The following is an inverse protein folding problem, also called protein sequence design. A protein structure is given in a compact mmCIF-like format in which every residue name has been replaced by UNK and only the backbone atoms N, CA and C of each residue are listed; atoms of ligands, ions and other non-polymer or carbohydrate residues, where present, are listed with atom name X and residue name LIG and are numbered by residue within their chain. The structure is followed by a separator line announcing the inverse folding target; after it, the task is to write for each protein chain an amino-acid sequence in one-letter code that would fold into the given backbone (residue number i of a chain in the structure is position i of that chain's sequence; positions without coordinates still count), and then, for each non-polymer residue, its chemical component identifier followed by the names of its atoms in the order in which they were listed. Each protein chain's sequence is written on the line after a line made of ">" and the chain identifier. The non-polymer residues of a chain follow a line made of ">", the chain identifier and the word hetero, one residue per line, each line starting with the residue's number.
data_IF_173129914210
#
_entry.id   IF_173129914210
#
_cell.length_a   1.000
_cell.length_b   1.000
_cell.length_c   1.000
_cell.angle_alpha   90.00
_cell.angle_beta   90.00
_cell.angle_gamma   90.00
#
_symmetry.space_group_name_H-M   'P 1'
#
loop_
_entity.id
_entity.type
_entity.pdbx_description
1 polymer ?
#
# COMPACT_ATOMS: atom_id res chain seq x y z
N UNK A 1 -38.53 -16.15 -28.98
CA UNK A 1 -36.98 -15.11 -27.88
C UNK A 1 -36.23 -16.21 -28.29
N UNK A 2 -36.40 -17.48 -27.75
CA UNK A 2 -35.72 -18.78 -27.56
C UNK A 2 -35.40 -19.47 -29.00
N UNK A 3 -34.53 -20.44 -29.27
CA UNK A 3 -34.30 -20.69 -30.14
C UNK A 3 -33.64 -22.12 -30.09
N UNK A 4 -33.98 -23.16 -29.24
CA UNK A 4 -33.15 -24.94 -29.12
C UNK A 4 -33.59 -25.56 -29.95
N UNK A 5 -32.59 -26.60 -30.44
CA UNK A 5 -32.82 -27.86 -30.92
C UNK A 5 -33.78 -28.49 -30.25
N UNK A 6 -34.90 -29.62 -31.26
CA UNK A 6 -35.16 -30.43 -30.51
C UNK A 6 -34.63 -31.53 -30.25
N UNK A 7 -35.05 -31.49 -28.89
CA UNK A 7 -35.04 -32.86 -28.02
C UNK A 7 -34.59 -32.97 -26.72
N UNK A 8 -33.86 -31.92 -26.50
CA UNK A 8 -33.53 -32.34 -25.18
C UNK A 8 -33.80 -30.55 -24.21
N UNK A 9 -34.37 -30.85 -23.36
CA UNK A 9 -35.14 -29.50 -22.21
C UNK A 9 -33.65 -28.87 -21.82
N UNK A 10 -33.61 -27.56 -22.19
CA UNK A 10 -32.65 -26.37 -21.93
C UNK A 10 -32.39 -25.48 -21.11
N UNK A 11 -34.11 -25.56 -20.67
CA UNK A 11 -34.47 -24.14 -19.69
C UNK A 11 -35.63 -24.81 -19.13
N UNK A 12 -35.48 -24.80 -17.48
CA UNK A 12 -37.13 -24.47 -17.16
C UNK A 12 -37.02 -23.06 -16.05
N UNK A 13 -38.36 -22.63 -16.26
CA UNK A 13 -39.08 -21.62 -15.43
C UNK A 13 -40.20 -21.62 -14.78
N UNK A 14 -39.81 -21.48 -13.51
CA UNK A 14 -41.15 -20.94 -12.60
C UNK A 14 -41.62 -19.83 -12.88
N UNK A 15 -42.81 -19.49 -12.39
CA UNK A 15 -43.74 -18.13 -12.62
C UNK A 15 -43.27 -16.90 -11.85
N UNK A 16 -42.41 -17.66 -10.74
CA UNK A 16 -42.06 -16.54 -9.78
C UNK A 16 -40.36 -16.30 -9.67
N UNK A 17 -40.10 -17.11 -10.33
CA UNK A 17 -38.18 -17.57 -10.89
C UNK A 17 -37.83 -16.07 -11.48
N UNK A 18 -36.45 -15.50 -10.95
CA UNK A 18 -36.15 -14.50 -11.61
C UNK A 18 -35.31 -15.01 -13.11
N UNK A 19 -35.34 -16.18 -13.76
CA UNK A 19 -34.15 -16.41 -14.39
C UNK A 19 -34.75 -18.16 -14.94
N UNK A 20 -34.15 -18.28 -16.22
CA UNK A 20 -34.22 -19.86 -16.71
C UNK A 20 -33.19 -20.85 -16.16
N UNK A 21 -33.61 -21.41 -15.51
CA UNK A 21 -32.97 -22.61 -15.41
C UNK A 21 -31.99 -23.15 -16.69
N UNK A 22 -30.47 -23.45 -16.78
CA UNK A 22 -29.60 -24.05 -17.95
C UNK A 22 -29.48 -25.12 -17.46
N UNK A 23 -29.42 -26.49 -18.47
CA UNK A 23 -29.71 -28.44 -17.76
C UNK A 23 -28.65 -28.37 -19.00
N UNK A 24 -27.70 -28.78 -18.04
CA UNK A 24 -26.24 -29.74 -18.55
C UNK A 24 -26.34 -30.91 -19.61
N UNK A 25 -26.20 -30.24 -20.66
CA UNK A 25 -26.51 -31.37 -21.70
C UNK A 25 -25.84 -32.76 -21.94
N UNK A 26 -24.79 -33.13 -21.39
CA UNK A 26 -23.78 -34.18 -21.25
C UNK A 26 -22.95 -34.46 -19.85
N UNK A 27 -22.69 -35.30 -19.29
CA UNK A 27 -21.92 -34.80 -17.97
C UNK A 27 -20.78 -34.52 -18.78
N UNK A 28 -19.96 -33.34 -17.45
CA UNK A 28 -18.72 -32.90 -17.75
C UNK A 28 -18.19 -32.90 -16.70
N UNK A 29 -16.78 -32.77 -16.69
CA UNK A 29 -15.68 -32.95 -15.92
C UNK A 29 -15.03 -31.86 -15.65
N UNK A 30 -14.89 -31.20 -14.71
CA UNK A 30 -14.04 -29.71 -14.67
C UNK A 30 -12.81 -30.27 -13.56
N UNK A 31 -11.57 -30.18 -14.44
CA UNK A 31 -10.62 -30.30 -13.07
C UNK A 31 -10.51 -29.35 -12.45
N UNK A 32 -9.68 -29.74 -11.12
CA UNK A 32 -9.36 -28.77 -10.11
C UNK A 32 -8.57 -27.46 -10.36
N UNK A 33 -9.31 -26.46 -10.15
CA UNK A 33 -8.47 -24.90 -10.20
C UNK A 33 -8.63 -24.55 -11.93
N UNK A 34 -9.77 -25.15 -13.01
CA UNK A 34 -9.85 -25.17 -14.40
C UNK A 34 -10.85 -24.63 -14.46
N UNK A 35 -10.94 -23.82 -15.88
CA UNK A 35 -12.35 -23.21 -16.69
C UNK A 35 -12.89 -24.51 -17.64
N UNK A 36 -14.04 -24.32 -17.73
CA UNK A 36 -14.54 -25.55 -18.67
C UNK A 36 -15.42 -24.96 -19.41
N UNK A 37 -15.51 -24.70 -20.82
CA UNK A 37 -16.85 -23.95 -21.33
C UNK A 37 -17.87 -25.09 -21.70
N UNK A 38 -19.00 -24.63 -21.73
CA UNK A 38 -19.89 -25.62 -21.73
C UNK A 38 -21.31 -25.07 -22.83
N UNK A 39 -20.98 -26.25 -24.21
CA UNK A 39 -22.30 -25.43 -25.39
C UNK A 39 -23.72 -26.01 -24.64
N UNK A 40 -24.33 -25.22 -24.79
CA UNK A 40 -25.80 -25.41 -24.58
C UNK A 40 -26.15 -25.44 -26.07
N UNK A 41 -27.07 -26.29 -26.56
CA UNK A 41 -27.89 -26.16 -27.89
C UNK A 41 -28.70 -25.13 -27.47
N UNK A 42 -28.60 -23.74 -27.37
CA UNK A 42 -29.79 -23.15 -26.97
C UNK A 42 -29.28 -21.61 -27.80
N UNK A 43 -30.00 -20.84 -28.95
CA UNK A 43 -29.64 -19.56 -28.88
C UNK A 43 -30.52 -18.40 -28.76
N UNK A 44 -30.52 -17.41 -28.82
CA UNK A 44 -31.42 -16.48 -28.09
C UNK A 44 -31.57 -15.46 -29.35
N UNK A 45 -33.04 -15.01 -29.14
CA UNK A 45 -33.47 -14.33 -30.42
C UNK A 45 -33.88 -12.83 -29.04
N UNK A 46 -32.97 -12.03 -28.93
CA UNK A 46 -33.04 -10.97 -27.78
C UNK A 46 -33.41 -10.01 -28.33
N UNK A 47 -34.52 -8.69 -27.64
CA UNK A 47 -35.02 -7.21 -28.47
C UNK A 47 -33.77 -6.72 -28.84
N UNK A 48 -33.52 -5.49 -29.34
CA UNK A 48 -32.68 -4.59 -29.66
C UNK A 48 -32.42 -4.00 -27.98
N UNK A 49 -33.53 -3.76 -27.44
CA UNK A 49 -33.80 -3.43 -25.49
C UNK A 49 -33.69 -4.33 -24.37
N UNK A 50 -32.79 -5.29 -24.85
CA UNK A 50 -32.72 -6.37 -24.05
C UNK A 50 -31.31 -7.22 -24.00
N UNK A 51 -30.90 -7.55 -23.35
CA UNK A 51 -29.25 -8.29 -22.99
C UNK A 51 -30.16 -9.60 -22.16
N UNK A 52 -29.05 -10.40 -22.07
CA UNK A 52 -29.01 -11.47 -21.18
C UNK A 52 -27.94 -11.78 -20.07
N UNK A 53 -28.48 -12.07 -19.03
CA UNK A 53 -26.99 -12.47 -17.93
C UNK A 53 -26.69 -14.05 -17.74
N UNK A 54 -25.86 -14.67 -17.97
CA UNK A 54 -25.89 -16.55 -17.07
C UNK A 54 -25.42 -16.19 -15.54
N UNK A 55 -25.88 -16.35 -14.91
CA UNK A 55 -25.72 -16.42 -13.33
C UNK A 55 -25.32 -17.76 -13.09
N UNK A 56 -24.47 -17.93 -11.83
CA UNK A 56 -24.22 -18.86 -10.66
C UNK A 56 -25.46 -19.40 -10.21
N UNK A 57 -26.02 -20.96 -10.25
CA UNK A 57 -26.68 -21.15 -9.08
C UNK A 57 -26.48 -21.33 -7.62
N UNK A 58 -26.61 -20.71 -6.92
CA UNK A 58 -26.24 -20.82 -5.30
C UNK A 58 -25.92 -21.94 -5.26
N UNK A 59 -26.66 -22.94 -5.21
CA UNK A 59 -26.12 -24.36 -4.92
C UNK A 59 -24.69 -24.99 -5.43
N UNK A 60 -24.49 -24.05 -6.68
CA UNK A 60 -23.13 -24.78 -7.65
C UNK A 60 -22.03 -23.51 -6.35
N UNK A 61 -22.22 -22.41 -6.18
CA UNK A 61 -21.82 -21.30 -5.75
C UNK A 61 -21.19 -21.41 -4.46
N UNK A 62 -22.24 -22.08 -3.79
CA UNK A 62 -21.80 -22.43 -2.11
C UNK A 62 -20.41 -24.13 -2.02
N UNK A 63 -20.63 -24.27 -3.17
CA UNK A 63 -19.57 -25.89 -3.62
C UNK A 63 -18.53 -25.42 -4.28
N UNK A 64 -18.25 -23.98 -4.53
CA UNK A 64 -16.81 -23.72 -5.08
C UNK A 64 -16.81 -23.24 -6.72
N UNK A 65 -18.27 -23.08 -7.24
CA UNK A 65 -18.06 -23.42 -8.70
C UNK A 65 -18.70 -22.32 -9.15
N UNK A 66 -18.29 -21.59 -9.81
CA UNK A 66 -19.05 -20.15 -10.28
C UNK A 66 -18.85 -20.03 -11.82
N UNK A 67 -19.67 -19.47 -12.56
CA UNK A 67 -19.86 -19.00 -14.22
C UNK A 67 -18.67 -17.77 -14.63
N UNK A 68 -18.24 -17.65 -14.81
CA UNK A 68 -17.36 -16.94 -15.31
C UNK A 68 -17.76 -15.70 -16.54
N UNK A 69 -18.01 -14.91 -16.97
CA UNK A 69 -18.29 -14.07 -17.91
C UNK A 69 -20.05 -14.02 -18.08
N UNK A 70 -20.40 -14.07 -19.06
CA UNK A 70 -21.81 -14.48 -18.91
C UNK A 70 -23.15 -13.42 -19.21
N UNK A 71 -22.09 -12.35 -20.15
CA UNK A 71 -22.93 -11.38 -20.85
C UNK A 71 -23.69 -11.68 -21.81
N UNK A 72 -24.48 -11.77 -22.43
CA UNK A 72 -25.18 -11.95 -23.71
C UNK A 72 -25.86 -10.75 -24.65
N UNK A 73 -24.85 -10.41 -25.40
CA UNK A 73 -25.68 -9.25 -26.05
C UNK A 73 -26.75 -9.29 -27.02
N UNK A 74 -27.78 -8.10 -27.43
CA UNK A 74 -29.19 -8.30 -28.36
C UNK A 74 -28.39 -8.53 -29.90
N UNK A 75 -27.34 -8.49 -30.02
CA UNK A 75 -26.87 -8.71 -31.23
C UNK A 75 -26.34 -10.20 -31.28
N UNK A 76 -26.20 -11.20 -30.46
CA UNK A 76 -25.14 -12.64 -30.53
C UNK A 76 -26.39 -13.55 -30.85
N UNK A 77 -25.99 -13.94 -32.09
CA UNK A 77 -26.89 -15.46 -32.57
C UNK A 77 -26.32 -16.45 -32.51
N UNK A 78 -25.12 -16.74 -32.21
CA UNK A 78 -24.26 -18.12 -31.50
C UNK A 78 -24.73 -18.72 -31.04
N UNK A 79 -24.49 -20.07 -30.90
CA UNK A 79 -24.94 -21.20 -29.63
C UNK A 79 -24.45 -20.57 -28.24
N UNK A 80 -25.35 -20.51 -27.15
CA UNK A 80 -24.57 -20.53 -25.78
C UNK A 80 -23.67 -21.26 -25.17
N UNK A 81 -22.97 -20.54 -24.82
CA UNK A 81 -21.49 -21.23 -24.07
C UNK A 81 -21.51 -20.86 -22.33
N UNK A 82 -21.88 -21.45 -21.70
CA UNK A 82 -21.35 -21.15 -20.18
C UNK A 82 -20.37 -21.64 -19.88
N UNK A 83 -19.13 -20.75 -19.60
CA UNK A 83 -18.16 -20.90 -18.80
C UNK A 83 -18.06 -21.20 -17.64
N UNK A 84 -17.04 -21.78 -17.02
CA UNK A 84 -17.50 -22.54 -15.40
C UNK A 84 -16.24 -22.74 -14.79
N UNK A 85 -15.96 -22.08 -13.57
CA UNK A 85 -14.61 -22.66 -13.19
C UNK A 85 -15.59 -22.99 -12.03
N UNK A 86 -14.20 -23.70 -11.85
CA UNK A 86 -13.92 -24.86 -10.30
C UNK A 86 -12.71 -24.20 -9.38
N UNK A 87 -12.86 -23.45 -8.60
CA UNK A 87 -12.43 -23.18 -7.64
C UNK A 87 -11.89 -24.37 -6.42
N UNK A 88 -12.33 -25.78 -6.45
CA UNK A 88 -11.75 -26.13 -5.16
C UNK A 88 -10.53 -27.02 -6.01
N UNK A 89 -9.87 -27.82 -5.23
CA UNK A 89 -8.51 -28.60 -5.18
C UNK A 89 -8.92 -29.80 -5.83
N UNK A 90 -10.25 -30.32 -5.82
CA UNK A 90 -10.57 -31.40 -6.53
C UNK A 90 -11.76 -31.56 -7.55
N UNK A 91 -11.51 -32.06 -8.53
CA UNK A 91 -12.11 -31.90 -9.56
C UNK A 91 -13.55 -32.11 -9.40
N UNK A 92 -14.82 -31.28 -10.24
CA UNK A 92 -15.91 -31.69 -9.96
C UNK A 92 -16.55 -32.03 -11.28
N UNK A 93 -17.99 -33.07 -11.16
CA UNK A 93 -18.34 -34.08 -12.39
C UNK A 93 -19.73 -32.98 -12.19
N UNK A 94 -20.29 -32.44 -13.24
CA UNK A 94 -21.56 -31.83 -13.66
C UNK A 94 -22.23 -32.72 -14.41
N UNK A 95 -23.42 -34.11 -13.80
CA UNK A 95 -24.18 -34.53 -14.44
C UNK A 95 -24.77 -34.07 -15.66
N UNK A 96 -24.80 -35.19 -16.89
CA UNK A 96 -26.23 -34.96 -17.13
C UNK A 96 -27.70 -34.67 -17.02
N UNK A 97 -28.35 -33.68 -17.08
CA UNK A 97 -29.65 -33.51 -17.24
C UNK A 97 -29.68 -32.45 -15.87
N UNK A 98 -28.36 -31.60 -14.78
CA UNK A 98 -28.18 -31.36 -13.93
C UNK A 98 -28.51 -30.11 -14.29
N UNK A 99 -28.99 -28.96 -13.27
CA UNK A 99 -29.78 -26.98 -13.19
C UNK A 99 -28.19 -26.94 -12.68
N UNK A 100 -27.38 -26.37 -13.85
CA UNK A 100 -26.01 -26.07 -12.96
C UNK A 100 -25.83 -24.37 -13.05
N UNK A 101 -26.48 -23.49 -14.14
CA UNK A 101 -26.75 -22.48 -14.46
C UNK A 101 -27.87 -21.00 -14.25
N UNK A 102 -28.02 -20.41 -14.14
CA UNK A 102 -29.58 -19.31 -14.67
C UNK A 102 -29.23 -18.01 -15.61
N UNK A 103 -30.20 -18.50 -16.11
CA UNK A 103 -29.96 -17.29 -17.66
C UNK A 103 -31.22 -16.16 -17.28
N UNK A 104 -30.94 -14.70 -17.16
CA UNK A 104 -31.62 -13.95 -16.79
C UNK A 104 -31.74 -12.81 -18.21
N UNK A 105 -32.78 -12.28 -18.21
CA UNK A 105 -33.31 -11.37 -19.16
C UNK A 105 -33.47 -9.74 -18.53
N UNK A 106 -33.03 -9.03 -19.39
CA UNK A 106 -32.41 -8.09 -18.43
C UNK A 106 -32.69 -6.66 -19.57
N UNK A 107 -33.43 -5.65 -19.07
CA UNK A 107 -33.79 -4.54 -19.96
C UNK A 107 -32.39 -4.05 -20.80
N UNK A 108 -31.99 -3.12 -21.46
CA UNK A 108 -31.03 -2.65 -21.84
C UNK A 108 -31.32 -1.26 -22.27
N UNK A 109 -30.82 -0.47 -21.53
CA UNK A 109 -30.61 1.15 -21.47
C UNK A 109 -29.70 2.01 -22.53
N UNK A 110 -30.25 2.61 -23.23
CA UNK A 110 -29.13 3.12 -23.97
C UNK A 110 -28.91 4.53 -23.61
N UNK A 111 -27.57 4.67 -23.05
CA UNK A 111 -27.71 6.30 -22.54
C UNK A 111 -26.39 6.65 -23.23
N UNK A 112 -26.39 7.39 -24.22
CA UNK A 112 -24.96 7.95 -24.45
C UNK A 112 -23.44 8.47 -23.33
N UNK A 113 -22.42 7.88 -23.61
CA UNK A 113 -21.38 8.37 -23.01
C UNK A 113 -21.21 9.80 -22.88
N UNK A 114 -21.26 10.85 -21.66
CA UNK A 114 -20.56 12.32 -21.76
C UNK A 114 -19.46 12.05 -21.51
N UNK A 115 -18.37 13.09 -21.41
CA UNK A 115 -16.90 13.28 -21.21
C UNK A 115 -17.54 13.44 -19.61
N UNK A 116 -16.26 12.86 -18.90
CA UNK A 116 -16.38 13.43 -17.43
C UNK A 116 -16.55 14.72 -17.28
N UNK A 117 -17.41 15.57 -16.61
CA UNK A 117 -18.05 16.72 -16.07
C UNK A 117 -17.94 16.77 -14.65
N UNK A 118 -18.58 17.74 -14.31
CA UNK A 118 -19.34 18.27 -12.75
C UNK A 118 -19.82 16.92 -12.59
N UNK A 119 -19.80 15.86 -11.70
CA UNK A 119 -21.13 14.86 -11.40
C UNK A 119 -21.68 15.54 -10.18
N UNK A 120 -23.25 15.25 -10.04
CA UNK A 120 -23.87 15.55 -8.75
C UNK A 120 -23.10 14.75 -7.97
N UNK A 121 -23.31 15.61 -6.49
CA UNK A 121 -23.12 15.21 -5.58
C UNK A 121 -23.91 14.30 -4.75
N UNK A 122 -23.45 13.21 -4.21
CA UNK A 122 -24.65 12.07 -3.55
C UNK A 122 -23.99 11.66 -2.33
N UNK A 123 -24.96 11.45 -1.62
CA UNK A 123 -24.20 10.75 -0.28
C UNK A 123 -23.26 9.24 -0.31
N UNK A 124 -23.24 8.36 -1.81
CA UNK A 124 -22.44 7.32 -1.97
C UNK A 124 -21.05 7.93 -2.51
N UNK A 125 -20.99 9.74 -2.84
CA UNK A 125 -20.09 9.78 -3.53
C UNK A 125 -19.34 8.74 -4.82
N UNK A 126 -18.10 8.96 -3.94
CA UNK A 126 -16.77 7.65 -5.03
C UNK A 126 -16.85 6.40 -4.13
N UNK A 127 -17.79 6.15 -3.18
CA UNK A 127 -17.40 5.02 -2.29
C UNK A 127 -18.04 3.83 -3.71
N UNK A 128 -17.35 2.93 -3.86
CA UNK A 128 -17.73 1.77 -4.37
C UNK A 128 -16.68 0.16 -3.95
N UNK A 129 -17.09 -0.24 -4.99
CA UNK A 129 -16.39 -1.69 -4.80
C UNK A 129 -16.20 -2.59 -3.24
N UNK A 130 -17.24 -2.63 -2.74
CA UNK A 130 -17.21 -3.22 -1.03
C UNK A 130 -17.36 -2.20 0.09
N UNK A 131 -17.67 -0.65 -0.34
CA UNK A 131 -17.44 0.46 0.61
C UNK A 131 -18.82 0.35 1.85
N UNK A 132 -19.78 -0.50 1.25
CA UNK A 132 -20.90 -0.59 2.22
C UNK A 132 -20.95 -2.05 2.69
N UNK A 133 -20.46 -1.55 4.37
CA UNK A 133 -20.67 -3.08 4.64
C UNK A 133 -19.04 -3.48 5.20
N UNK A 134 -17.89 -2.74 4.77
CA UNK A 134 -16.65 -2.81 5.17
C UNK A 134 -16.27 -2.52 6.44
N UNK A 135 -15.89 -3.54 6.98
CA UNK A 135 -14.97 -2.68 8.76
C UNK A 135 -14.03 -1.50 8.51
N UNK A 136 -13.57 -1.34 7.48
CA UNK A 136 -12.72 -0.39 7.46
C UNK A 136 -13.07 0.95 7.52
N UNK A 137 -14.32 1.37 7.21
CA UNK A 137 -15.61 2.92 7.06
C UNK A 137 -15.41 3.11 8.09
N UNK A 138 -15.28 2.36 9.19
CA UNK A 138 -15.47 3.13 10.73
C UNK A 138 -13.97 3.85 10.89
N UNK A 139 -13.01 3.07 10.38
CA UNK A 139 -11.62 3.45 10.65
C UNK A 139 -11.46 4.98 9.86
N UNK A 140 -12.18 5.40 8.74
CA UNK A 140 -11.84 6.49 8.11
C UNK A 140 -11.68 7.64 8.95
N UNK A 141 -12.67 7.77 9.65
CA UNK A 141 -12.66 9.24 10.95
C UNK A 141 -11.45 9.03 11.76
N UNK A 142 -10.36 7.85 12.15
CA UNK A 142 -9.57 7.80 13.15
C UNK A 142 -8.36 7.78 11.57
N UNK A 143 -8.78 7.72 10.84
CA UNK A 143 -7.22 7.61 9.63
C UNK A 143 -7.38 9.45 9.09
N UNK A 144 -8.00 9.89 9.51
CA UNK A 144 -8.37 11.48 9.17
C UNK A 144 -7.85 12.09 9.91
N UNK A 145 -8.21 12.08 11.28
CA UNK A 145 -7.88 12.43 12.72
C UNK A 145 -6.10 12.35 12.96
N UNK A 146 -5.89 11.32 12.70
CA UNK A 146 -4.44 10.84 12.52
C UNK A 146 -3.41 11.27 11.50
N UNK A 147 -4.17 11.53 10.25
CA UNK A 147 -3.39 12.53 9.17
C UNK A 147 -3.35 13.68 9.69
N UNK A 148 -4.52 14.36 9.81
CA UNK A 148 -4.23 15.88 10.37
C UNK A 148 -3.06 15.98 11.32
N UNK A 149 -2.94 15.26 12.07
CA UNK A 149 -1.77 14.91 13.27
C UNK A 149 -0.41 15.06 12.56
N UNK A 150 -0.22 14.03 11.54
CA UNK A 150 1.11 13.49 11.51
C UNK A 150 1.51 13.69 10.20
N UNK A 151 0.18 14.02 8.79
CA UNK A 151 0.78 14.16 7.39
C UNK A 151 1.23 12.92 7.02
N UNK A 152 1.66 12.20 7.41
CA UNK A 152 1.86 10.67 7.19
C UNK A 152 1.15 10.39 5.59
N UNK A 153 1.93 9.41 5.18
CA UNK A 153 1.64 9.39 3.52
C UNK A 153 0.33 8.01 3.69
N UNK A 154 -0.27 7.70 2.08
CA UNK A 154 -1.25 7.20 2.18
C UNK A 154 -1.01 5.43 1.91
N UNK A 155 0.16 5.08 2.16
CA UNK A 155 0.29 3.48 2.25
C UNK A 155 0.74 3.38 3.86
N UNK A 156 0.94 4.44 4.90
CA UNK A 156 1.47 4.11 6.20
C UNK A 156 -0.22 4.57 6.53
N UNK A 157 -1.51 5.32 6.30
CA UNK A 157 -2.78 5.35 6.44
C UNK A 157 -3.71 4.01 6.20
N UNK A 158 -3.14 3.67 4.98
CA UNK A 158 -3.95 1.78 4.58
C UNK A 158 -3.08 0.93 5.85
N UNK A 159 -2.12 0.47 5.98
CA UNK A 159 -1.79 -0.26 6.85
C UNK A 159 -1.93 0.02 8.38
N UNK A 160 -2.02 1.26 8.74
CA UNK A 160 -2.30 0.92 10.19
C UNK A 160 -3.96 1.38 10.89
N UNK A 161 -4.42 2.00 9.72
CA UNK A 161 -5.76 2.09 10.08
C UNK A 161 -6.85 0.42 9.24
N UNK A 162 -5.78 -0.47 8.14
CA UNK A 162 -6.55 -0.98 7.48
C UNK A 162 -8.08 -0.73 6.22
N UNK A 163 -8.14 0.74 5.82
CA UNK A 163 -8.39 1.26 4.98
C UNK A 163 -7.89 1.23 4.05
N UNK A 164 -8.72 0.74 2.28
CA UNK A 164 -8.40 0.99 1.53
C UNK A 164 -7.37 1.63 0.87
N UNK A 165 -6.33 1.27 0.09
CA UNK A 165 -5.41 2.41 -0.42
C UNK A 165 -5.93 3.53 -1.24
N UNK A 166 -7.20 3.31 -2.02
CA UNK A 166 -7.74 4.33 -2.23
C UNK A 166 -8.34 5.42 -1.60
N UNK A 167 -9.05 5.32 -0.27
CA UNK A 167 -9.30 5.93 0.79
C UNK A 167 -8.63 6.43 1.20
N UNK A 168 -7.39 6.22 1.61
CA UNK A 168 -6.11 6.52 2.11
C UNK A 168 -5.43 7.58 1.04
N UNK A 169 -4.92 7.20 -0.43
CA UNK A 169 -4.99 8.37 -1.23
C UNK A 169 -5.64 9.67 -1.13
N UNK A 170 -6.92 9.27 -1.08
CA UNK A 170 -7.99 10.44 -1.36
C UNK A 170 -8.01 11.59 0.09
N UNK A 171 -7.73 10.83 1.81
CA UNK A 171 -7.64 11.01 2.55
C UNK A 171 -6.47 12.42 2.30
N UNK A 172 -5.40 12.15 1.78
CA UNK A 172 -3.81 12.85 1.47
C UNK A 172 -4.28 13.53 0.25
N UNK A 173 -5.17 13.06 -0.68
CA UNK A 173 -5.02 14.14 -1.87
C UNK A 173 -6.09 15.65 -1.32
N UNK A 174 -7.33 15.60 0.21
CA UNK A 174 -7.75 16.58 -0.14
C UNK A 174 -6.92 17.14 1.38
N UNK A 175 -6.10 17.00 1.54
CA UNK A 175 -5.18 17.61 3.12
C UNK A 175 -4.36 18.91 1.99
N UNK A 176 -4.79 20.02 2.15
CA UNK A 176 -3.94 21.35 1.33
C UNK A 176 -2.60 21.36 1.81
N UNK A 177 -2.40 21.69 2.68
CA UNK A 177 -0.81 21.50 3.35
C UNK A 177 0.02 20.21 2.93
N UNK A 178 -0.51 18.69 2.77
CA UNK A 178 0.29 18.17 1.62
C UNK A 178 -0.33 18.07 0.35
N UNK A 179 -1.13 18.38 -0.24
CA UNK A 179 -0.73 18.98 -1.94
C UNK A 179 0.19 19.95 -1.69
N UNK A 180 0.26 21.13 -1.07
CA UNK A 180 1.53 22.03 -1.18
C UNK A 180 3.03 21.71 -1.23
N UNK A 181 2.90 20.65 -0.57
CA UNK A 181 4.66 19.87 0.20
C UNK A 181 4.63 18.81 -0.51
N UNK A 182 3.94 18.44 -1.86
CA UNK A 182 4.37 17.32 -2.71
C UNK A 182 5.51 17.08 -3.02
N UNK A 183 5.98 16.10 -3.24
CA UNK A 183 7.57 15.56 -3.74
C UNK A 183 7.20 15.21 -5.07
N UNK A 184 8.07 15.78 -6.34
CA UNK A 184 8.54 14.74 -7.02
C UNK A 184 8.74 13.60 -6.91
N UNK A 185 7.72 12.09 -7.65
CA UNK A 185 8.43 10.79 -7.59
C UNK A 185 10.31 10.74 -8.22
N UNK A 186 10.77 10.77 -6.98
CA UNK A 186 11.86 10.29 -7.16
C UNK A 186 12.63 8.62 -7.33
N UNK A 187 13.07 8.06 -8.07
CA UNK A 187 13.70 6.92 -7.90
C UNK A 187 14.22 6.25 -6.83
N UNK A 188 13.89 5.63 -6.12
CA UNK A 188 13.91 5.12 -4.65
C UNK A 188 15.66 4.26 -5.22
N UNK A 189 16.64 4.46 -5.44
CA UNK A 189 17.86 4.02 -5.06
C UNK A 189 18.43 3.67 -3.83
N UNK A 190 18.51 2.02 -3.28
CA UNK A 190 18.62 1.25 -2.37
C UNK A 190 20.42 1.06 -2.16
N UNK A 191 21.21 1.78 -1.90
CA UNK A 191 22.31 1.90 -0.90
C UNK A 191 22.16 1.05 0.54
N UNK A 192 21.52 0.31 0.65
CA UNK A 192 21.54 -0.20 2.08
C UNK A 192 23.05 -1.07 2.47
N UNK A 193 23.86 0.06 3.34
CA UNK A 193 25.08 -0.40 3.77
C UNK A 193 24.84 -1.35 5.42
N UNK A 194 25.74 -1.64 5.95
CA UNK A 194 25.33 -2.62 6.94
C UNK A 194 24.43 -2.14 8.28
N UNK A 195 24.18 -3.47 8.93
CA UNK A 195 23.16 -2.60 9.91
C UNK A 195 24.17 -2.17 10.89
N UNK A 196 23.33 -1.05 11.95
CA UNK A 196 24.44 0.20 12.99
C UNK A 196 25.22 0.93 12.42
N UNK A 197 25.25 1.14 11.10
CA UNK A 197 26.10 1.95 10.25
C UNK A 197 25.06 3.48 9.68
N UNK A 198 25.73 4.83 10.45
CA UNK A 198 25.32 5.62 10.47
C UNK A 198 26.02 6.86 9.95
N UNK A 199 24.99 7.79 9.11
CA UNK A 199 25.78 8.87 8.41
C UNK A 199 24.93 10.13 9.64
N UNK A 200 25.70 11.09 9.67
CA UNK A 200 25.95 12.58 9.95
C UNK A 200 26.35 13.50 9.54
N UNK A 201 25.58 14.46 9.47
CA UNK A 201 25.54 15.84 8.62
C UNK A 201 24.82 17.26 9.25
N UNK A 202 25.70 18.39 8.87
CA UNK A 202 24.56 19.35 9.35
C UNK A 202 23.71 20.14 8.17
N UNK A 203 23.00 20.46 8.46
CA UNK A 203 21.68 20.83 7.44
C UNK A 203 20.66 22.12 8.22
N UNK A 204 20.86 23.08 7.68
CA UNK A 204 20.64 24.44 7.43
C UNK A 204 18.81 24.43 7.29
N UNK A 205 18.22 24.98 7.79
CA UNK A 205 16.53 25.26 7.78
C UNK A 205 16.35 26.72 7.81
N UNK A 206 16.22 27.57 7.21
CA UNK A 206 16.21 28.95 7.28
C UNK A 206 17.41 29.61 8.19
N UNK A 207 17.16 30.40 9.36
CA UNK A 207 18.09 30.68 10.11
C UNK A 207 18.61 29.45 11.13
N UNK A 208 17.78 28.64 11.11
CA UNK A 208 18.05 27.34 11.87
C UNK A 208 19.14 26.17 11.43
N UNK A 209 20.22 26.05 12.35
CA UNK A 209 20.47 24.60 12.25
C UNK A 209 20.50 23.27 12.50
N UNK A 210 20.51 21.90 11.94
CA UNK A 210 20.01 20.74 12.70
C UNK A 210 21.27 19.61 12.29
N UNK A 211 21.51 19.40 13.35
CA UNK A 211 22.77 18.04 13.28
C UNK A 211 21.83 17.09 12.88
N UNK A 212 22.15 16.04 11.96
CA UNK A 212 20.65 14.91 11.55
C UNK A 212 21.90 13.63 11.39
N UNK A 213 21.46 12.61 12.44
CA UNK A 213 21.55 11.16 12.01
C UNK A 213 21.06 10.51 11.26
N UNK A 214 21.20 9.48 10.43
CA UNK A 214 20.67 8.77 9.87
C UNK A 214 20.85 7.21 9.85
N UNK A 215 20.38 6.22 10.46
CA UNK A 215 20.96 5.15 10.27
C UNK A 215 20.03 4.24 8.50
N UNK A 216 21.61 3.83 8.40
CA UNK A 216 21.89 3.58 6.58
C UNK A 216 21.00 2.62 6.83
N UNK A 217 20.61 1.57 7.41
CA UNK A 217 19.77 -0.12 6.87
C UNK A 217 17.98 0.42 7.23
N UNK A 218 17.74 0.79 8.33
CA UNK A 218 16.72 1.05 8.30
C UNK A 218 15.74 2.50 7.99
N UNK A 219 16.57 3.17 7.94
CA UNK A 219 16.60 5.15 7.61
C UNK A 219 16.08 5.53 8.83
N UNK A 220 16.24 5.73 10.00
CA UNK A 220 15.60 6.03 11.41
C UNK A 220 16.58 7.05 11.60
N UNK A 221 16.10 8.05 11.81
CA UNK A 221 16.48 9.47 11.83
C UNK A 221 16.77 9.84 13.09
N UNK A 222 17.68 10.78 13.65
CA UNK A 222 17.90 11.39 14.91
C UNK A 222 18.20 12.52 14.39
N UNK A 223 17.92 13.85 15.15
CA UNK A 223 18.01 15.36 14.48
C UNK A 223 18.12 16.08 16.02
N UNK A 224 18.66 17.43 16.08
CA UNK A 224 18.83 18.16 16.99
C UNK A 224 18.84 19.18 16.36
N UNK A 225 18.56 20.39 17.12
CA UNK A 225 18.69 22.00 16.64
C UNK A 225 20.07 22.24 17.33
N UNK A 226 21.02 22.76 16.70
CA UNK A 226 22.22 23.22 17.54
C UNK A 226 22.30 24.82 17.34
N UNK A 227 23.45 25.62 18.24
CA UNK A 227 23.46 27.28 17.55
C UNK A 227 24.67 27.03 16.87
N UNK A 228 25.37 26.19 16.45
CA UNK A 228 26.39 26.37 15.16
C UNK A 228 26.98 25.17 15.12
N UNK A 229 27.65 25.13 13.95
CA UNK A 229 28.47 23.70 13.30
C UNK A 229 29.99 23.94 14.38
N UNK A 230 29.61 23.72 15.64
CA UNK A 230 30.69 23.47 16.92
C UNK A 230 31.34 22.16 17.18
N UNK A 231 32.48 21.60 17.67
CA UNK A 231 32.77 20.37 17.57
C UNK A 231 32.26 20.10 19.16
N UNK A 232 32.31 21.32 19.71
CA UNK A 232 31.62 21.22 21.52
C UNK A 232 30.19 20.49 21.65
N UNK A 233 29.55 21.46 20.39
CA UNK A 233 27.69 20.93 19.92
C UNK A 233 28.18 19.50 19.62
N UNK A 234 28.26 19.28 19.14
CA UNK A 234 28.95 17.52 18.02
C UNK A 234 28.75 16.32 18.83
N UNK A 235 30.02 16.77 19.90
CA UNK A 235 30.28 15.80 20.76
C UNK A 235 29.24 15.91 21.94
N UNK A 236 28.98 16.83 22.65
CA UNK A 236 27.26 16.77 23.60
C UNK A 236 26.49 15.90 22.86
N UNK A 237 25.98 16.34 21.82
CA UNK A 237 24.69 15.41 20.59
C UNK A 237 25.33 13.92 20.59
N UNK A 238 26.06 13.91 20.77
CA UNK A 238 27.01 12.39 19.94
C UNK A 238 26.93 11.83 21.63
N UNK A 239 26.87 11.99 22.60
CA UNK A 239 26.70 11.35 23.76
C UNK A 239 25.04 11.03 23.83
N UNK A 240 24.79 11.80 23.52
CA UNK A 240 22.96 12.19 23.67
C UNK A 240 22.67 10.78 22.91
N UNK A 241 22.89 10.90 21.56
CA UNK A 241 22.46 9.91 20.17
C UNK A 241 23.13 8.60 20.74
N UNK A 242 23.93 8.28 21.48
CA UNK A 242 24.91 7.23 21.38
C UNK A 242 24.39 6.41 22.80
N UNK A 243 24.04 7.21 23.77
CA UNK A 243 22.99 6.54 24.77
C UNK A 243 21.72 6.21 24.71
N UNK A 244 21.28 6.79 23.46
CA UNK A 244 19.76 6.61 22.95
C UNK A 244 19.86 4.71 21.82
N UNK A 245 20.91 5.14 21.41
CA UNK A 245 21.47 3.90 20.00
C UNK A 245 22.29 2.94 19.99
N UNK A 246 23.25 3.42 20.77
CA UNK A 246 24.47 3.17 21.02
C UNK A 246 25.20 2.20 19.78
N UNK A 247 25.67 3.68 18.79
CA UNK A 247 25.79 3.16 17.47
C UNK A 247 27.00 2.51 17.44
N UNK A 248 27.42 1.63 16.44
CA UNK A 248 29.00 0.74 16.27
C UNK A 248 29.97 1.76 14.83
N UNK A 249 28.99 2.38 13.85
CA UNK A 249 30.15 2.91 13.42
C UNK A 249 29.18 4.20 12.74
N UNK A 250 29.85 5.41 12.72
CA UNK A 250 29.57 6.75 12.02
C UNK A 250 30.17 7.38 10.99
N UNK A 251 29.72 7.58 10.14
CA UNK A 251 30.45 7.99 8.74
C UNK A 251 30.15 9.73 8.32
N UNK A 252 30.63 10.84 8.71
CA UNK A 252 31.07 12.15 8.19
C UNK A 252 31.50 12.36 7.26
N UNK A 253 31.07 13.48 6.70
CA UNK A 253 32.01 14.74 6.12
C UNK A 253 33.16 14.85 6.99
N UNK A 254 34.37 15.95 6.10
CA UNK A 254 35.60 16.19 6.69
C UNK A 254 34.97 17.65 7.26
N UNK A 255 34.08 17.84 7.72
CA UNK A 255 33.79 19.08 8.51
C UNK A 255 34.66 19.58 9.66
N UNK A 256 35.26 20.47 10.11
CA UNK A 256 35.89 20.84 11.11
C UNK A 256 35.75 20.02 12.26
N UNK A 257 34.34 20.15 12.25
CA UNK A 257 33.51 20.03 13.85
C UNK A 257 33.61 17.99 14.12
N UNK A 258 33.56 17.74 12.87
CA UNK A 258 34.14 16.32 12.65
C UNK A 258 35.40 15.47 13.03
N UNK A 259 36.49 16.47 12.53
CA UNK A 259 37.68 15.51 12.17
C UNK A 259 38.53 16.36 13.44
N UNK A 260 38.17 16.87 14.39
CA UNK A 260 38.91 17.64 15.67
C UNK A 260 39.18 16.59 16.38
N UNK A 261 40.75 16.44 16.62
CA UNK A 261 41.50 15.74 17.83
C UNK A 261 40.19 15.26 19.17
N UNK A 262 39.47 16.28 19.63
CA UNK A 262 38.87 15.68 20.59
C UNK A 262 37.71 14.90 20.30
N UNK A 263 37.53 15.22 19.07
CA UNK A 263 36.19 14.14 18.44
C UNK A 263 36.41 12.76 18.26
N UNK A 264 37.58 12.69 17.35
CA UNK A 264 38.19 11.19 17.69
C UNK A 264 38.49 10.62 18.62
N UNK A 265 39.17 11.04 19.79
CA UNK A 265 39.12 10.52 21.35
C UNK A 265 37.87 10.57 22.26
N UNK A 266 36.77 11.38 21.50
CA UNK A 266 35.58 10.54 21.87
C UNK A 266 34.95 9.75 21.38
N UNK A 267 35.09 9.35 19.95
CA UNK A 267 34.76 8.23 19.19
C UNK A 267 35.42 6.73 19.41
N UNK A 268 36.52 7.06 19.91
CA UNK A 268 37.53 5.92 20.20
C UNK A 268 37.22 5.74 21.78
N UNK A 269 37.14 6.67 22.41
CA UNK A 269 36.15 5.94 23.78
C UNK A 269 34.95 5.47 24.09
N UNK A 270 34.08 5.66 23.16
CA UNK A 270 32.46 5.23 22.95
C UNK A 270 32.54 3.79 22.12
N UNK A 271 34.07 3.78 21.73
CA UNK A 271 33.74 2.19 20.49
C UNK A 271 33.20 2.50 19.34
N UNK A 272 33.40 3.72 18.51
CA UNK A 272 32.57 4.15 17.58
C UNK A 272 33.74 4.13 16.52
N UNK A 273 33.68 3.01 15.23
CA UNK A 273 34.18 3.50 14.12
C UNK A 273 33.37 4.58 13.41
N UNK A 274 34.70 5.71 13.98
CA UNK A 274 34.43 6.76 12.80
C UNK A 274 35.11 6.68 11.40
N UNK A 275 34.39 6.76 10.76
CA UNK A 275 35.03 6.89 9.34
C UNK A 275 34.61 8.69 8.33
N UNK A 276 35.55 9.28 8.13
CA UNK A 276 35.52 10.67 7.44
C UNK A 276 35.41 10.56 5.91
N UNK A 277 34.48 11.14 5.20
CA UNK A 277 34.00 10.86 3.61
C UNK A 277 35.20 10.82 2.71
N UNK A 278 35.71 10.40 1.84
CA UNK A 278 36.75 10.29 0.58
C UNK A 278 36.54 11.62 -0.10
N UNK A 279 37.07 12.53 -0.37
CA UNK A 279 36.73 13.56 -1.26
C UNK A 279 36.44 13.20 -2.62
N UNK A 280 35.31 13.92 -3.40
CA UNK A 280 35.14 13.33 -4.62
C UNK A 280 34.32 12.71 -4.71
N UNK A 281 33.67 11.87 -3.93
CA UNK A 281 32.18 10.66 -3.76
C UNK A 281 31.20 11.24 -2.98
N UNK A 282 30.35 11.61 -4.74
CA UNK A 282 28.87 12.33 -4.35
C UNK A 282 28.19 10.96 -3.66
N UNK A 283 28.34 10.22 -3.78
CA UNK A 283 27.26 8.90 -3.29
C UNK A 283 27.79 8.45 -1.94
N UNK A 284 28.38 9.16 -1.30
CA UNK A 284 28.79 8.56 0.34
C UNK A 284 28.31 9.15 1.49
N UNK A 285 27.37 10.49 0.68
CA UNK A 285 26.18 10.81 1.80
C UNK A 285 25.23 11.01 1.27
N UNK A 286 24.60 10.61 0.06
CA UNK A 286 23.62 10.99 -0.30
C UNK A 286 22.06 10.06 0.18
N UNK A 287 22.61 9.35 1.50
CA UNK A 287 21.53 8.71 2.52
C UNK A 287 20.54 10.17 3.72
N UNK A 288 21.89 10.68 3.73
CA UNK A 288 21.81 11.63 4.67
C UNK A 288 21.31 12.93 4.10
N UNK A 289 21.53 13.05 3.39
CA UNK A 289 21.20 14.48 1.96
C UNK A 289 19.25 14.29 1.59
N UNK A 290 19.15 12.75 1.39
CA UNK A 290 17.56 12.56 1.17
C UNK A 290 16.83 12.65 2.17
N UNK A 291 17.56 12.44 3.81
CA UNK A 291 16.60 12.62 4.78
C UNK A 291 16.52 14.04 5.24
N UNK A 292 17.57 14.48 4.53
CA UNK A 292 17.84 16.27 5.35
C UNK A 292 16.41 17.19 4.34
N UNK A 293 16.24 16.76 2.75
CA UNK A 293 14.89 17.05 2.26
C UNK A 293 13.35 15.96 2.98
N UNK A 294 13.89 15.38 3.78
CA UNK A 294 12.25 14.36 3.89
C UNK A 294 12.05 15.15 5.45
N UNK A 295 13.18 15.15 6.26
CA UNK A 295 12.76 16.21 7.84
C UNK A 295 12.49 17.55 7.39
N UNK A 296 13.19 18.48 6.38
CA UNK A 296 12.65 19.84 6.37
C UNK A 296 11.16 19.77 5.96
N UNK A 297 11.46 19.06 4.68
CA UNK A 297 9.61 19.04 4.25
C UNK A 297 8.19 18.29 5.11
N UNK A 298 9.02 17.48 6.04
CA UNK A 298 7.93 17.21 7.28
C UNK A 298 7.89 18.46 8.34
N UNK A 299 9.36 19.05 8.83
CA UNK A 299 8.78 20.01 9.57
C UNK A 299 8.25 21.20 8.92
N UNK A 300 8.05 21.39 7.81
CA UNK A 300 7.03 22.50 6.81
C UNK A 300 5.89 22.02 6.91
N UNK A 301 5.61 20.96 7.19
CA UNK A 301 4.16 20.40 6.89
C UNK A 301 3.25 20.74 8.66
N UNK A 302 4.45 20.18 9.37
CA UNK A 302 4.20 20.24 10.84
C UNK A 302 4.13 22.04 11.85
N UNK A 303 5.01 22.68 11.04
CA UNK A 303 5.30 23.82 11.44
C UNK A 303 4.22 24.94 12.19
N UNK A 304 3.11 24.76 11.44
CA UNK A 304 1.89 25.39 11.49
C UNK A 304 1.01 24.79 12.85
N UNK A 305 1.43 23.84 13.30
CA UNK A 305 0.86 23.03 14.37
C UNK A 305 1.43 23.23 15.91
N UNK A 306 2.42 23.83 15.66
CA UNK A 306 3.78 24.10 16.72
C UNK A 306 4.34 25.39 17.09
N UNK A 307 4.10 26.05 18.18
CA UNK A 307 4.78 27.22 18.72
C UNK A 307 5.60 27.21 18.84
N UNK A 308 6.86 26.05 18.47
CA UNK A 308 8.48 25.96 18.65
C UNK A 308 9.00 25.11 17.48
N UNK A 309 10.05 25.40 16.81
CA UNK A 309 10.44 24.92 15.93
C UNK A 309 10.86 23.59 16.58
N UNK A 310 11.49 23.45 17.38
CA UNK A 310 12.35 22.36 18.51
C UNK A 310 10.80 21.19 18.34
N UNK A 311 9.50 21.34 18.79
CA UNK A 311 8.63 20.55 18.51
C UNK A 311 8.05 20.50 17.52
N UNK A 312 8.33 21.20 16.22
CA UNK A 312 7.80 20.65 14.92
C UNK A 312 8.66 19.91 14.56
N UNK A 313 10.42 19.84 14.80
CA UNK A 313 11.21 18.94 14.36
C UNK A 313 11.34 17.67 15.27
N UNK A 314 10.64 17.51 16.32
CA UNK A 314 10.49 16.19 17.46
C UNK A 314 8.85 15.58 16.30
N UNK A 315 8.06 16.53 15.85
CA UNK A 315 6.78 15.37 15.74
C UNK A 315 7.17 15.01 14.31
N UNK A 316 8.43 15.83 13.31
CA UNK A 316 8.44 15.42 12.55
C UNK A 316 9.55 13.77 12.32
N UNK A 317 10.19 13.64 13.65
CA UNK A 317 10.96 12.41 13.70
C UNK A 317 9.95 11.45 14.23
N UNK A 318 9.21 11.96 14.46
CA UNK A 318 7.35 10.78 15.28
C UNK A 318 7.22 10.28 13.93
N UNK A 319 6.66 11.32 12.93
CA UNK A 319 6.18 11.05 11.47
C UNK A 319 6.98 10.13 10.95
N UNK A 320 8.51 10.58 10.85
CA UNK A 320 9.27 9.90 9.46
C UNK A 320 9.68 8.31 10.57
N UNK A 321 9.59 8.25 11.74
CA UNK A 321 10.28 7.10 12.47
C UNK A 321 9.49 5.96 12.47
N UNK A 322 8.21 6.35 13.28
CA UNK A 322 6.79 5.50 13.83
C UNK A 322 5.58 5.28 12.94
N UNK A 323 5.62 6.27 12.53
CA UNK A 323 3.90 6.51 11.89
C UNK A 323 4.21 6.57 9.88
N UNK A 324 5.40 6.62 9.55
CA UNK A 324 5.90 6.05 8.11
C UNK A 324 5.97 4.85 8.15
N UNK A 325 5.10 4.24 7.69
CA UNK A 325 5.13 2.58 6.79
C UNK A 325 6.00 2.09 5.65
N UNK A 326 6.63 0.97 5.38
CA UNK A 326 7.14 0.62 4.38
C UNK A 326 6.32 -0.20 3.63
N UNK A 327 6.61 -1.00 2.37
CA UNK A 327 5.71 -1.99 1.85
C UNK A 327 5.32 -3.46 2.90
N UNK A 328 6.16 -3.52 3.66
CA UNK A 328 5.81 -4.36 4.43
C UNK A 328 5.26 -4.08 5.79
N UNK A 329 5.05 -3.19 6.11
CA UNK A 329 3.58 -2.46 6.85
C UNK A 329 4.82 -2.10 8.43
N UNK A 330 6.56 -1.80 8.41
CA UNK A 330 7.00 -1.90 9.23
C UNK A 330 7.53 -0.16 9.03
N UNK A 331 7.87 0.24 10.34
CA UNK A 331 8.27 1.65 10.65
C UNK A 331 9.91 1.52 10.29
N UNK A 332 10.81 2.45 10.13
CA UNK A 332 12.11 2.40 10.43
C UNK A 332 12.62 2.29 12.17
N UNK A 333 11.41 2.68 12.64
CA UNK A 333 11.88 2.56 14.11
C UNK A 333 11.82 0.53 14.53
N UNK A 334 10.33 0.25 13.86
CA UNK A 334 10.42 -1.09 13.81
C UNK A 334 11.73 -2.05 13.01
N UNK A 335 12.28 -1.78 11.75
CA UNK A 335 13.31 -2.10 11.30
C UNK A 335 15.21 -2.16 12.72
N UNK A 336 15.07 -0.98 12.42
CA UNK A 336 15.63 -0.84 13.98
C UNK A 336 15.98 -1.66 14.81
N UNK A 337 14.60 -1.76 15.64
CA UNK A 337 14.94 -2.59 16.87
C UNK A 337 15.22 -3.53 16.66
N UNK A 338 14.42 -4.36 15.18
CA UNK A 338 14.48 -5.64 14.47
C UNK A 338 16.10 -6.05 14.98
N UNK A 339 16.97 -5.48 13.47
CA UNK A 339 18.17 -5.28 13.04
C UNK A 339 18.85 -5.51 15.01
N UNK A 340 18.78 -4.58 15.73
CA UNK A 340 19.43 -4.53 17.07
C UNK A 340 19.38 -5.97 17.43
N UNK A 341 17.79 -6.48 17.98
CA UNK A 341 17.81 -7.71 18.28
C UNK A 341 18.57 -8.68 17.86
N UNK A 342 18.76 -8.74 16.59
CA UNK A 342 19.25 -9.72 15.78
C UNK A 342 20.73 -10.11 16.31
N UNK A 343 20.93 -8.80 16.48
CA UNK A 343 22.93 -8.41 16.54
C UNK A 343 23.06 -8.81 18.34
N UNK A 344 22.31 -9.01 18.60
CA UNK A 344 22.19 -9.28 20.14
C UNK A 344 22.41 -10.86 20.33
N UNK A 345 21.51 -11.30 19.56
CA UNK A 345 21.40 -12.76 19.68
C UNK A 345 22.11 -13.49 19.22
N UNK A 346 23.03 -13.03 17.75
CA UNK A 346 23.88 -13.26 17.44
C UNK A 346 25.45 -13.52 17.89
N UNK A 347 25.70 -12.26 18.79
CA UNK A 347 26.67 -12.10 19.75
C UNK A 347 26.53 -13.32 20.84
N UNK A 348 25.34 -13.59 21.54
CA UNK A 348 24.97 -14.59 22.43
C UNK A 348 25.44 -16.03 22.49
N UNK A 349 25.53 -16.60 20.98
CA UNK A 349 25.36 -17.26 20.47
C UNK A 349 26.81 -17.64 19.72
N UNK A 350 27.70 -16.49 20.07
CA UNK A 350 29.25 -16.70 19.59
C UNK A 350 29.76 -16.93 20.95
N UNK A 351 29.19 -16.51 22.09
CA UNK A 351 29.80 -16.66 23.82
C UNK A 351 29.78 -18.10 24.12
N UNK A 352 28.85 -19.22 23.79
CA UNK A 352 28.39 -20.28 24.47
C UNK A 352 29.27 -21.06 23.30
#
# INVERSE_FOLDING_TARGET
>A
IFLAKEGKGIMEKRAEDAGYDLICPQEVVIPAGKIKKIAIDLRLNLKKNQWAMIGTKSSFASKGVFIQGGIIDSGYQGTIQVVVYNSNDVEIVIPQGRKFAQLILMPLIHEELEPWGKTRKTERGIQGFGSTGAYWIENIPKAEEDHDKWHQDAMSLHLDFGIPRTAAEDIVQRCEICQENKMPNTMRGSNKRGVDHWQVDYTHYEEKILLVWVETNSGLIYAERVKGETGQEFRTLTMKWYALFAPKSLQSDNGPAFVAEATQLLMQYLGITHTTGIPWNPQSQALVERAHQTLKRTVEKLSPMFAAFDSAVAAALITLNIKRKGGLGTSPMDIFIFNKEQQRIQQQSKVN
#
